data_IF_347341762561
#
_entry.id   IF_347341762561
#
_cell.length_a   1.000
_cell.length_b   1.000
_cell.length_c   1.000
_cell.angle_alpha   90.00
_cell.angle_beta   90.00
_cell.angle_gamma   90.00
#
_symmetry.space_group_name_H-M   'P 1'
#
loop_
_entity.id
_entity.type
_entity.pdbx_description
1 polymer ?
#
# COMPACT_ATOMS: atom_id res chain seq x y z
N UNK A 1 10.36 -12.24 -17.35
CA UNK A 1 10.30 -13.30 -15.90
C UNK A 1 10.93 -12.78 -14.96
N UNK A 2 11.03 -12.35 -13.59
CA UNK A 2 12.14 -11.76 -12.74
C UNK A 2 13.08 -12.85 -12.15
N UNK A 3 14.09 -13.35 -11.97
CA UNK A 3 15.06 -14.26 -11.75
C UNK A 3 14.99 -14.25 -10.46
N UNK A 4 15.04 -13.25 -9.82
CA UNK A 4 14.82 -12.75 -8.24
C UNK A 4 13.57 -13.00 -7.92
N UNK A 5 12.38 -13.35 -8.30
CA UNK A 5 11.41 -13.05 -7.28
C UNK A 5 11.04 -14.75 -7.10
N UNK A 6 11.93 -15.36 -6.87
CA UNK A 6 11.90 -17.11 -6.46
C UNK A 6 10.75 -17.78 -7.60
N UNK A 7 10.36 -19.21 -7.26
CA UNK A 7 9.97 -19.67 -8.39
C UNK A 7 8.33 -20.09 -7.83
N UNK A 8 8.30 -18.46 -7.88
CA UNK A 8 6.49 -18.44 -8.03
C UNK A 8 5.97 -18.58 -9.31
N UNK A 9 4.67 -19.18 -9.27
CA UNK A 9 3.56 -19.75 -10.49
C UNK A 9 3.34 -18.56 -11.00
N UNK A 10 3.22 -17.95 -12.40
CA UNK A 10 2.79 -17.13 -12.58
C UNK A 10 1.81 -17.12 -14.14
N UNK A 11 0.46 -17.02 -13.75
CA UNK A 11 -0.25 -16.76 -14.82
C UNK A 11 -0.09 -16.82 -16.34
N UNK A 12 0.23 -17.89 -17.19
CA UNK A 12 0.45 -18.15 -18.50
C UNK A 12 -0.50 -18.21 -19.60
N UNK A 13 -1.84 -17.16 -18.93
CA UNK A 13 -3.17 -17.35 -19.86
C UNK A 13 -3.11 -16.42 -20.88
N UNK A 14 -3.44 -16.12 -21.87
CA UNK A 14 -3.68 -14.71 -22.63
C UNK A 14 -3.75 -13.77 -21.86
N UNK A 15 -3.64 -12.75 -22.47
CA UNK A 15 -3.76 -11.04 -21.88
C UNK A 15 -3.51 -10.90 -19.89
N UNK A 16 -3.41 -11.71 -19.41
CA UNK A 16 -2.99 -12.44 -17.96
C UNK A 16 -1.88 -10.92 -17.53
N UNK A 17 -0.54 -11.26 -18.76
CA UNK A 17 0.61 -10.57 -18.31
C UNK A 17 0.24 -8.88 -18.56
N UNK A 18 -0.47 -8.58 -19.41
CA UNK A 18 -0.22 -7.70 -20.02
C UNK A 18 -1.24 -6.81 -19.17
N UNK A 19 -2.25 -7.36 -18.18
CA UNK A 19 -3.34 -6.64 -17.37
C UNK A 19 -2.63 -6.65 -16.20
N UNK A 20 -1.87 -7.20 -15.48
CA UNK A 20 -0.47 -7.16 -14.47
C UNK A 20 0.27 -6.17 -14.43
N UNK A 21 0.67 -5.90 -16.06
CA UNK A 21 1.71 -5.10 -16.62
C UNK A 21 1.00 -3.83 -16.66
N UNK A 22 -0.32 -3.37 -16.84
CA UNK A 22 -1.07 -2.17 -16.95
C UNK A 22 -1.33 -1.54 -15.65
N UNK A 23 -1.93 -3.03 -14.63
CA UNK A 23 -2.05 -2.83 -13.27
C UNK A 23 -1.30 -2.04 -12.48
N UNK A 24 -0.14 -2.66 -12.62
CA UNK A 24 1.27 -2.48 -11.88
C UNK A 24 1.81 -0.83 -12.48
N UNK A 25 1.73 -0.60 -13.68
CA UNK A 25 1.92 0.99 -14.22
C UNK A 25 0.81 1.98 -13.52
N UNK A 26 -0.36 1.46 -13.74
CA UNK A 26 -1.84 2.30 -12.93
C UNK A 26 -1.46 2.38 -11.79
N UNK A 27 -0.55 1.63 -10.63
CA UNK A 27 -0.39 1.59 -9.11
C UNK A 27 0.16 2.92 -9.03
N UNK A 28 1.90 2.11 -9.83
CA UNK A 28 2.61 2.88 -9.45
C UNK A 28 2.58 4.31 -9.77
N UNK A 29 1.71 4.81 -10.98
CA UNK A 29 1.10 6.48 -11.00
C UNK A 29 0.20 7.02 -9.83
N UNK A 30 -0.16 6.21 -9.58
CA UNK A 30 -1.22 6.49 -8.69
C UNK A 30 -0.31 6.54 -7.22
N UNK A 31 0.53 6.05 -6.66
CA UNK A 31 1.19 6.31 -5.56
C UNK A 31 2.50 6.36 -6.20
N UNK A 32 3.07 7.59 -6.43
CA UNK A 32 4.84 8.10 -6.33
C UNK A 32 4.74 7.67 -6.01
N UNK A 33 5.10 6.81 -3.81
CA UNK A 33 6.19 6.40 -3.25
C UNK A 33 6.29 5.06 -3.60
N UNK A 34 6.52 4.37 -4.29
CA UNK A 34 6.74 3.12 -5.17
C UNK A 34 8.00 3.20 -5.60
N UNK A 35 7.84 4.45 -6.39
CA UNK A 35 9.33 4.50 -7.29
C UNK A 35 10.40 5.39 -6.61
N UNK A 36 9.59 6.23 -5.65
CA UNK A 36 10.88 6.95 -4.57
C UNK A 36 10.97 5.96 -3.41
N UNK A 37 10.69 4.85 -3.00
CA UNK A 37 11.26 3.86 -1.93
C UNK A 37 11.88 2.49 -2.65
N UNK A 38 10.85 2.53 -3.52
CA UNK A 38 11.55 0.97 -4.27
C UNK A 38 12.21 0.98 -5.27
N UNK A 39 12.35 2.10 -6.47
CA UNK A 39 13.31 2.43 -7.28
C UNK A 39 12.82 0.77 -8.19
N UNK A 40 13.79 0.77 -9.39
CA UNK A 40 14.00 -0.19 -10.53
C UNK A 40 13.69 -1.66 -9.77
N UNK A 41 14.02 -1.99 -8.74
CA UNK A 41 13.75 -3.26 -8.15
C UNK A 41 12.70 -3.45 -7.42
N UNK A 42 12.07 -2.55 -7.12
CA UNK A 42 10.62 -2.60 -6.41
C UNK A 42 9.66 -2.96 -7.47
N UNK A 43 9.99 -2.09 -8.96
CA UNK A 43 9.04 -2.65 -10.18
C UNK A 43 9.12 -3.82 -10.80
N UNK A 44 10.15 -4.22 -10.27
CA UNK A 44 10.57 -5.90 -11.23
C UNK A 44 9.84 -6.71 -10.22
N UNK A 45 9.52 -6.37 -8.71
CA UNK A 45 9.11 -7.63 -7.62
C UNK A 45 6.89 -6.71 -8.06
N UNK A 46 6.95 -5.67 -7.95
CA UNK A 46 5.67 -5.53 -8.87
C UNK A 46 5.09 -6.34 -9.96
N UNK A 47 5.56 -6.66 -10.77
CA UNK A 47 5.03 -6.85 -12.47
C UNK A 47 5.30 -8.82 -11.77
N UNK A 48 6.11 -9.50 -10.76
CA UNK A 48 6.04 -10.59 -10.78
C UNK A 48 4.84 -10.83 -9.57
N UNK A 49 4.48 -10.29 -8.67
CA UNK A 49 3.70 -9.96 -7.56
C UNK A 49 2.12 -9.80 -8.20
N UNK A 50 2.01 -9.18 -9.44
CA UNK A 50 0.90 -8.92 -9.91
C UNK A 50 0.48 -10.02 -10.96
N UNK A 51 1.79 -11.02 -11.46
CA UNK A 51 1.64 -12.31 -12.00
C UNK A 51 0.91 -13.58 -11.33
N UNK A 52 1.92 -13.53 -10.11
CA UNK A 52 1.18 -14.20 -8.87
C UNK A 52 0.05 -13.81 -8.20
N UNK A 53 -0.68 -12.71 -8.55
CA UNK A 53 -2.01 -12.62 -8.15
C UNK A 53 -3.06 -12.64 -8.55
N UNK A 54 -2.90 -13.15 -9.77
CA UNK A 54 -3.55 -13.90 -11.10
C UNK A 54 -3.74 -15.56 -10.79
N UNK A 55 -2.76 -16.41 -9.76
CA UNK A 55 -2.95 -17.52 -9.79
C UNK A 55 -3.97 -17.61 -8.69
N UNK A 56 -4.87 -16.29 -8.22
CA UNK A 56 -5.57 -16.50 -7.07
C UNK A 56 -6.39 -17.20 -7.61
N UNK A 57 -7.27 -16.73 -8.98
CA UNK A 57 -8.10 -16.39 -9.98
C UNK A 57 -8.17 -17.89 -9.57
N UNK A 58 -7.79 -19.11 -9.63
CA UNK A 58 -8.14 -20.69 -9.44
C UNK A 58 -8.31 -21.05 -8.67
N UNK A 59 -7.88 -20.75 -7.48
CA UNK A 59 -8.31 -20.82 -5.86
C UNK A 59 -9.90 -20.81 -5.28
N UNK A 60 -10.50 -21.53 -4.86
CA UNK A 60 -11.38 -21.89 -3.68
C UNK A 60 -11.75 -19.94 -3.15
N UNK A 61 -12.11 -19.11 -2.91
CA UNK A 61 -12.40 -18.13 -2.12
C UNK A 61 -11.83 -17.81 -0.74
N UNK A 62 -11.93 -19.40 -0.48
CA UNK A 62 -11.10 -19.12 1.43
C UNK A 62 -9.92 -19.12 0.99
N UNK A 63 -9.27 -20.12 0.33
CA UNK A 63 -7.84 -20.14 -0.10
C UNK A 63 -7.24 -18.53 -0.84
N UNK A 64 -8.13 -18.19 -1.68
CA UNK A 64 -7.35 -17.40 -2.60
C UNK A 64 -7.49 -15.93 -1.25
N UNK A 65 -7.91 -15.65 -0.36
CA UNK A 65 -8.28 -14.97 0.73
C UNK A 65 -7.16 -14.95 1.88
N UNK A 66 -6.53 -16.32 2.58
CA UNK A 66 -5.86 -16.91 3.27
C UNK A 66 -4.65 -16.25 2.43
N UNK A 67 -4.08 -16.52 1.18
CA UNK A 67 -3.00 -15.77 0.73
C UNK A 67 -2.93 -14.46 0.58
N UNK A 68 -3.80 -13.81 0.05
CA UNK A 68 -3.94 -13.08 0.04
C UNK A 68 -3.75 -12.06 1.76
N UNK A 69 -4.51 -12.38 2.42
CA UNK A 69 -4.15 -11.66 3.86
C UNK A 69 -2.69 -11.88 4.77
N UNK A 70 -1.91 -13.09 4.04
CA UNK A 70 -0.58 -13.50 3.88
C UNK A 70 0.19 -13.13 3.71
N UNK A 71 0.06 -12.14 2.27
CA UNK A 71 1.12 -11.36 1.28
C UNK A 71 0.94 -10.24 2.14
N UNK A 72 -0.41 -9.48 2.26
CA UNK A 72 -0.30 -8.28 2.70
C UNK A 72 0.13 -8.15 4.41
N UNK A 73 0.19 -8.73 5.25
CA UNK A 73 1.48 -9.24 6.78
C UNK A 73 2.88 -9.18 5.87
N UNK A 74 3.17 -9.72 4.86
CA UNK A 74 4.45 -9.70 4.40
C UNK A 74 5.23 -8.45 4.20
N UNK A 75 4.08 -7.84 3.03
CA UNK A 75 4.53 -6.58 2.20
C UNK A 75 4.01 -5.13 3.68
N UNK A 76 3.02 -5.36 4.40
CA UNK A 76 2.98 -4.40 5.89
C UNK A 76 4.26 -4.39 6.70
N UNK A 77 4.87 -5.48 6.67
CA UNK A 77 6.34 -5.57 7.33
C UNK A 77 7.53 -4.82 6.97
N UNK A 78 7.23 -4.31 5.88
CA UNK A 78 8.28 -3.85 4.52
C UNK A 78 8.13 -2.50 4.57
N UNK A 79 7.21 -1.91 5.11
CA UNK A 79 6.32 -0.74 5.03
C UNK A 79 6.21 -0.10 3.65
N UNK A 80 5.10 -1.68 3.11
CA UNK A 80 3.98 -1.09 2.62
C UNK A 80 2.66 -1.76 2.75
N UNK A 81 1.68 -0.07 2.62
CA UNK A 81 0.94 -0.21 3.90
C UNK A 81 -0.27 -0.79 3.04
N UNK A 82 -1.47 -1.45 3.42
CA UNK A 82 -2.09 -2.57 3.28
C UNK A 82 -2.91 -1.32 1.78
N UNK A 83 -3.81 -0.47 2.07
CA UNK A 83 -3.72 0.45 0.62
C UNK A 83 -3.35 0.23 -0.42
N UNK A 84 -2.43 0.25 -0.30
CA UNK A 84 -1.38 -0.02 -2.09
C UNK A 84 -1.98 -1.37 -2.36
N UNK A 85 -1.99 -2.35 -1.90
CA UNK A 85 -2.49 -3.62 -2.23
C UNK A 85 -4.01 -3.68 -2.57
N UNK A 86 -4.84 -3.41 -1.70
CA UNK A 86 -5.94 -3.10 -2.14
C UNK A 86 -5.97 -2.28 -3.23
N UNK A 87 -4.94 -1.23 -3.79
CA UNK A 87 -5.71 -0.74 -4.89
C UNK A 87 -5.41 -0.80 -5.71
N UNK A 88 -4.08 -1.47 -5.94
CA UNK A 88 -3.51 -2.58 -7.08
C UNK A 88 -4.38 -3.68 -7.43
N UNK A 89 -5.17 -4.06 -6.70
CA UNK A 89 -6.35 -5.75 -6.90
C UNK A 89 -7.16 -4.95 -7.52
N UNK A 90 -7.63 -3.70 -6.90
CA UNK A 90 -8.92 -2.81 -7.96
C UNK A 90 -8.66 -2.51 -9.06
N UNK A 91 -7.21 -2.40 -9.33
CA UNK A 91 -6.60 -1.90 -11.41
C UNK A 91 -6.80 -3.00 -11.71
N UNK A 92 -6.07 -4.39 -11.10
CA UNK A 92 -5.89 -5.57 -11.68
C UNK A 92 -7.24 -6.21 -12.08
N UNK A 93 -8.00 -6.25 -11.28
CA UNK A 93 -9.94 -6.55 -11.57
C UNK A 93 -10.33 -5.94 -13.01
N UNK A 94 -10.13 -4.53 -12.94
CA UNK A 94 -10.74 -3.21 -13.87
C UNK A 94 -9.71 -4.24 -15.31
N UNK A 95 -8.22 -4.27 -15.10
CA UNK A 95 -7.50 -4.44 -16.41
C UNK A 95 -7.64 -5.64 -17.05
N UNK A 96 -8.24 -6.81 -15.87
CA UNK A 96 -8.79 -8.01 -16.13
C UNK A 96 -9.71 -8.19 -17.44
N UNK A 97 -10.51 -7.48 -16.54
CA UNK A 97 -12.21 -7.20 -17.30
C UNK A 97 -12.03 -6.59 -19.00
N UNK A 98 -11.01 -5.50 -18.54
CA UNK A 98 -11.08 -4.86 -20.21
C UNK A 98 -10.53 -5.87 -21.48
N UNK A 99 -10.04 -6.58 -20.61
CA UNK A 99 -9.13 -8.16 -21.61
C UNK A 99 -10.18 -9.23 -21.45
N UNK A 100 -11.44 -9.09 -20.82
CA UNK A 100 -11.75 -10.24 -21.28
C UNK A 100 -12.06 -11.32 -20.38
N UNK A 101 -11.02 -11.12 -19.05
CA UNK A 101 -11.25 -12.26 -18.07
C UNK A 101 -11.96 -11.51 -16.97
N UNK A 102 -12.61 -12.70 -16.26
CA UNK A 102 -13.32 -12.27 -15.01
C UNK A 102 -12.73 -11.34 -14.13
N UNK A 103 -12.65 -10.53 -13.85
CA UNK A 103 -11.94 -9.41 -12.78
C UNK A 103 -12.61 -9.37 -11.58
N UNK A 104 -14.25 -10.13 -11.32
CA UNK A 104 -15.05 -9.96 -10.39
C UNK A 104 -14.12 -11.02 -9.03
N UNK A 105 -13.31 -12.16 -9.00
CA UNK A 105 -12.33 -12.49 -7.85
C UNK A 105 -11.60 -11.49 -7.35
N UNK A 106 -10.78 -11.26 -8.47
CA UNK A 106 -9.73 -10.09 -7.80
C UNK A 106 -10.70 -8.69 -7.14
N UNK A 107 -11.58 -8.49 -7.26
CA UNK A 107 -12.71 -7.14 -6.90
C UNK A 107 -12.92 -7.77 -5.58
N UNK A 108 -13.27 -8.91 -5.45
CA UNK A 108 -13.99 -9.30 -4.08
C UNK A 108 -12.86 -9.24 -3.18
N UNK A 109 -11.72 -9.66 -3.64
CA UNK A 109 -10.81 -9.42 -3.03
C UNK A 109 -10.40 -8.05 -2.54
N UNK A 110 -10.09 -7.37 -2.81
CA UNK A 110 -9.90 -5.78 -2.84
C UNK A 110 -10.93 -5.09 -2.16
N UNK A 111 -12.14 -5.65 -2.22
CA UNK A 111 -13.17 -4.88 -1.32
C UNK A 111 -13.11 -5.57 -0.14
N UNK A 112 -12.89 -6.87 -0.11
CA UNK A 112 -12.77 -7.55 1.45
C UNK A 112 -11.39 -6.80 2.12
N UNK A 113 -10.35 -6.56 1.71
CA UNK A 113 -9.36 -5.39 2.41
C UNK A 113 -9.63 -4.21 2.67
N UNK A 114 -10.59 -3.64 1.14
CA UNK A 114 -11.03 -2.07 1.66
C UNK A 114 -12.14 -2.11 3.05
N UNK A 115 -13.43 -3.57 3.13
CA UNK A 115 -14.09 -3.48 4.48
C UNK A 115 -13.46 -3.38 5.53
N UNK A 116 -12.05 -4.43 5.70
CA UNK A 116 -11.25 -4.69 6.86
C UNK A 116 -10.67 -3.06 7.35
N UNK A 117 -10.26 -2.35 6.51
CA UNK A 117 -10.18 -0.96 6.28
C UNK A 117 -10.80 0.26 6.96
N UNK A 118 -11.95 -0.08 6.37
CA UNK A 118 -13.35 0.69 6.94
C UNK A 118 -13.95 0.63 8.18
N UNK A 119 -13.75 -0.53 8.22
CA UNK A 119 -13.94 -1.08 9.67
C UNK A 119 -13.64 -0.90 11.01
N UNK A 120 -12.50 0.27 10.97
CA UNK A 120 -11.16 0.84 11.43
C UNK A 120 -11.54 2.21 11.83
N UNK A 121 -11.88 3.00 10.39
CA UNK A 121 -12.04 3.97 10.23
C UNK A 121 -13.07 4.16 8.98
N UNK A 122 -14.02 5.18 9.72
CA UNK A 122 -14.97 5.36 8.39
C UNK A 122 -14.55 5.84 6.83
N UNK A 123 -15.59 6.36 5.86
CA UNK A 123 -15.15 6.84 4.82
C UNK A 123 -15.07 8.37 5.09
N UNK A 124 -15.94 9.30 5.78
CA UNK A 124 -15.67 10.83 6.38
C UNK A 124 -14.53 11.41 6.47
N UNK A 125 -14.49 10.19 7.91
CA UNK A 125 -12.88 10.49 8.55
C UNK A 125 -11.83 10.23 7.62
N UNK A 126 -11.80 9.04 6.80
CA UNK A 126 -10.62 8.68 6.17
C UNK A 126 -10.67 10.07 5.33
N UNK A 127 -11.38 10.66 4.52
CA UNK A 127 -11.57 11.66 3.45
C UNK A 127 -10.87 13.15 4.06
N UNK A 128 -11.31 13.35 5.20
CA UNK A 128 -10.90 14.38 6.39
C UNK A 128 -9.51 14.23 6.51
N UNK A 129 -8.94 13.20 7.37
CA UNK A 129 -7.65 12.76 7.54
C UNK A 129 -6.95 12.94 6.30
N UNK A 130 -7.42 12.71 5.22
CA UNK A 130 -6.35 12.87 3.77
C UNK A 130 -6.56 13.65 3.31
N UNK A 131 -7.17 14.91 3.42
CA UNK A 131 -7.57 16.61 2.75
C UNK A 131 -6.96 17.03 3.83
N UNK A 132 -6.18 16.78 5.50
CA UNK A 132 -5.70 17.58 6.19
C UNK A 132 -3.91 17.40 6.55
N UNK A 133 -3.59 16.21 5.84
CA UNK A 133 -2.08 16.53 5.67
C UNK A 133 -1.60 17.40 5.26
N UNK A 134 -0.80 18.15 6.18
CA UNK A 134 -0.07 19.48 5.11
C UNK A 134 0.84 19.03 4.15
N UNK A 135 0.89 20.09 3.00
CA UNK A 135 1.19 19.97 2.39
C UNK A 135 3.22 20.53 2.33
N UNK A 136 3.85 19.08 1.29
CA UNK A 136 5.12 20.12 1.52
C UNK A 136 5.63 21.13 0.23
N UNK A 137 5.89 21.94 0.52
CA UNK A 137 6.73 22.95 -0.34
C UNK A 137 7.48 22.49 -1.09
N UNK A 138 8.27 21.31 -0.57
CA UNK A 138 9.24 20.62 -1.43
C UNK A 138 8.63 20.16 -3.12
N UNK A 139 9.58 20.52 -3.89
CA UNK A 139 9.22 20.32 -5.57
C UNK A 139 9.64 18.75 -5.68
N UNK A 140 10.50 18.13 -4.67
CA UNK A 140 10.73 16.62 -5.01
C UNK A 140 10.04 16.26 -4.25
N UNK A 141 8.78 16.10 -3.12
CA UNK A 141 8.26 15.92 -1.67
C UNK A 141 7.42 14.87 -2.56
N UNK A 142 7.15 13.87 -1.90
CA UNK A 142 6.38 12.68 -2.41
C UNK A 142 5.27 12.74 -2.31
N UNK A 143 4.25 12.85 -3.49
CA UNK A 143 2.45 12.82 -3.40
C UNK A 143 1.74 12.19 -2.90
N UNK A 144 0.83 12.03 -2.58
CA UNK A 144 -0.26 11.24 -1.82
C UNK A 144 0.29 10.13 -1.30
N UNK A 145 1.15 10.68 -0.14
CA UNK A 145 1.45 10.09 1.29
C UNK A 145 0.20 9.88 2.18
N UNK A 146 -0.85 10.64 1.99
CA UNK A 146 -1.83 10.85 3.42
C UNK A 146 -2.72 9.10 3.30
N UNK A 147 -3.18 8.71 2.16
CA UNK A 147 -4.01 7.62 2.36
C UNK A 147 -3.03 6.30 2.61
N UNK A 148 -1.44 6.47 2.24
CA UNK A 148 0.00 5.43 2.50
C UNK A 148 0.48 5.64 4.55
N UNK A 149 -0.24 6.71 4.82
CA UNK A 149 0.32 7.06 6.63
C UNK A 149 -0.90 6.59 7.32
N UNK A 150 -2.62 7.17 6.68
CA UNK A 150 -3.24 6.36 7.78
C UNK A 150 -3.70 5.02 7.28
N UNK A 151 -3.83 4.32 6.07
CA UNK A 151 -3.69 2.75 5.83
C UNK A 151 -2.16 2.15 6.68
N UNK A 152 -0.88 2.87 7.60
CA UNK A 152 -0.12 2.48 7.92
C UNK A 152 -0.36 2.07 9.42
N UNK A 153 -1.14 3.42 9.90
CA UNK A 153 -2.06 3.56 10.93
C UNK A 153 -2.36 2.45 11.37
N UNK A 154 -3.29 2.34 10.95
CA UNK A 154 -4.45 0.98 11.12
C UNK A 154 -3.91 -0.31 10.96
N UNK A 155 -3.15 -0.32 10.03
CA UNK A 155 -2.08 -1.76 9.87
C UNK A 155 -1.25 -1.86 11.26
N UNK A 156 -0.82 -1.34 11.84
CA UNK A 156 -0.01 -1.26 13.07
C UNK A 156 -1.11 -2.15 13.99
N UNK A 157 -1.95 -2.24 14.26
CA UNK A 157 -3.00 -3.10 14.71
C UNK A 157 -2.59 -4.79 14.66
N UNK A 158 -2.56 -5.33 13.59
CA UNK A 158 -1.69 -6.73 12.89
C UNK A 158 -0.09 -6.55 12.98
N UNK A 159 -0.02 -5.35 12.30
CA UNK A 159 1.96 -5.15 11.88
C UNK A 159 2.77 -4.11 12.33
N UNK A 160 2.71 -4.04 14.25
CA UNK A 160 3.22 -2.83 14.42
C UNK A 160 4.81 -2.36 13.88
N UNK A 161 4.42 -1.08 13.92
CA UNK A 161 5.73 -0.26 13.29
C UNK A 161 5.62 0.07 11.64
N UNK A 162 4.28 -0.29 11.34
CA UNK A 162 4.43 -0.27 9.96
C UNK A 162 4.18 1.27 9.61
N UNK A 163 3.51 2.15 10.53
CA UNK A 163 3.96 3.75 10.06
C UNK A 163 5.10 4.36 10.60
N UNK A 164 5.83 3.70 11.58
CA UNK A 164 6.88 4.07 12.17
C UNK A 164 8.04 3.94 11.14
N UNK A 165 7.87 2.92 9.89
CA UNK A 165 8.61 2.46 9.04
C UNK A 165 8.53 3.38 7.53
N UNK A 166 7.49 3.77 7.23
CA UNK A 166 7.56 4.58 6.26
C UNK A 166 7.47 5.94 6.78
N UNK A 167 7.20 6.62 7.84
CA UNK A 167 7.60 7.94 8.56
C UNK A 167 9.30 8.47 8.51
N UNK A 168 10.02 6.97 8.95
CA UNK A 168 11.41 7.11 8.93
C UNK A 168 12.12 7.05 7.71
N UNK A 169 11.31 6.37 6.89
CA UNK A 169 12.07 6.47 5.24
C UNK A 169 11.54 8.02 4.77
N UNK A 170 10.09 8.65 4.99
CA UNK A 170 9.85 10.17 4.40
C UNK A 170 10.70 10.96 5.34
N UNK A 171 11.54 10.86 6.06
CA UNK A 171 12.50 11.99 7.14
C UNK A 171 14.10 11.15 6.46
N UNK A 172 14.07 10.40 5.24
CA UNK A 172 15.38 10.08 5.25
C UNK A 172 15.78 10.69 4.12
N UNK A 173 17.26 10.99 3.88
CA UNK A 173 18.08 11.18 2.92
C UNK A 173 17.95 12.89 2.50
N UNK A 174 17.63 13.28 3.51
CA UNK A 174 16.88 15.03 3.26
C UNK A 174 15.78 15.22 2.73
N UNK A 175 14.92 14.49 2.47
CA UNK A 175 13.61 14.17 1.20
C UNK A 175 13.23 15.15 1.40
N UNK A 176 12.29 15.84 3.05
CA UNK A 176 11.68 16.75 3.23
C UNK A 176 12.41 17.90 4.13
N UNK A 177 11.65 18.73 4.72
CA UNK A 177 12.17 19.96 5.55
C UNK A 177 11.92 19.25 6.87
N UNK A 178 12.69 20.20 7.69
CA UNK A 178 12.20 19.76 9.50
C UNK A 178 11.21 20.64 9.97
N UNK A 179 10.72 21.35 9.17
CA UNK A 179 9.48 22.34 9.20
C UNK A 179 7.91 21.22 9.05
N UNK A 180 8.30 20.84 7.64
CA UNK A 180 7.26 19.81 7.55
C UNK A 180 6.86 18.94 8.15
N UNK A 181 8.05 18.17 8.38
CA UNK A 181 8.43 16.60 9.39
C UNK A 181 7.45 16.94 10.69
N UNK A 182 7.78 18.07 11.28
CA UNK A 182 7.06 17.97 12.06
C UNK A 182 5.85 18.53 12.25
N UNK A 183 4.80 18.91 11.27
CA UNK A 183 3.55 19.20 10.90
C UNK A 183 3.22 17.80 10.58
N UNK A 184 3.91 16.73 10.22
CA UNK A 184 3.73 15.42 9.48
C UNK A 184 3.55 14.62 10.64
N UNK A 185 4.58 14.90 11.85
CA UNK A 185 4.67 14.30 13.11
C UNK A 185 3.23 14.17 14.11
N UNK A 186 2.92 15.43 14.45
CA UNK A 186 1.54 15.98 14.66
C UNK A 186 0.06 15.38 14.03
N UNK A 187 0.16 15.76 12.62
CA UNK A 187 -0.64 15.10 12.02
C UNK A 187 -0.69 13.28 12.45
N UNK A 188 -0.09 12.63 11.97
CA UNK A 188 0.12 11.34 12.46
C UNK A 188 0.06 10.81 13.76
N UNK A 189 0.34 11.67 14.80
CA UNK A 189 -0.55 11.34 16.47
C UNK A 189 -1.85 11.74 16.23
N UNK A 190 -2.43 12.81 15.84
CA UNK A 190 -3.61 13.31 15.76
C UNK A 190 -4.46 12.35 15.18
N UNK A 191 -4.20 11.35 14.05
CA UNK A 191 -4.67 10.44 13.43
C UNK A 191 -4.05 9.14 14.34
N UNK A 192 -3.33 8.95 14.75
CA UNK A 192 -3.58 7.48 14.89
C UNK A 192 -4.27 7.39 16.79
N UNK A 193 -4.19 8.89 17.33
CA UNK A 193 -5.11 9.07 18.29
C UNK A 193 -7.14 8.52 17.78
N UNK A 194 -7.18 9.41 16.82
CA UNK A 194 -8.92 9.38 16.25
C UNK A 194 -9.47 7.80 16.18
N UNK A 195 -8.27 7.08 15.67
CA UNK A 195 -8.60 5.69 15.22
C UNK A 195 -8.05 4.31 16.51
N UNK A 196 -7.42 4.90 17.81
CA UNK A 196 -6.89 4.07 17.99
C UNK A 196 -6.14 3.27 18.07
N UNK A 197 -4.89 3.51 17.18
CA UNK A 197 -3.95 3.41 16.80
C UNK A 197 -2.15 3.20 17.56
N UNK A 198 -1.45 1.98 17.60
CA UNK A 198 -0.61 1.92 19.03
C UNK A 198 0.84 2.82 18.39
N UNK A 199 0.43 3.47 17.23
CA UNK A 199 1.42 4.43 17.03
C UNK A 199 1.60 5.56 17.85
N UNK A 200 0.35 6.24 18.70
CA UNK A 200 0.48 7.12 19.46
C UNK A 200 0.76 6.78 20.82
N UNK A 201 1.14 5.73 21.00
CA UNK A 201 1.54 5.00 22.41
C UNK A 201 3.21 4.65 22.58
N UNK A 202 3.77 4.38 21.54
CA UNK A 202 4.93 4.29 21.12
C UNK A 202 6.04 5.52 21.19
N UNK A 203 6.41 6.15 22.24
CA UNK A 203 7.06 7.43 22.21
C UNK A 203 7.66 7.25 21.36
N UNK A 204 7.83 7.75 20.11
CA UNK A 204 8.91 7.70 19.17
C UNK A 204 9.72 9.32 19.25
N UNK A 205 11.09 8.76 20.00
CA UNK A 205 11.95 9.61 20.48
C UNK A 205 12.49 10.06 19.18
N UNK A 206 12.43 11.37 19.00
CA UNK A 206 13.49 11.91 17.98
C UNK A 206 14.88 11.61 17.92
N UNK A 207 15.76 11.20 17.87
CA UNK A 207 17.11 11.70 17.53
C UNK A 207 16.70 13.03 17.46
N UNK A 208 17.39 14.31 18.47
CA UNK A 208 18.01 15.30 18.69
C UNK A 208 18.55 15.43 17.38
N UNK A 209 19.41 16.85 16.86
CA UNK A 209 20.16 16.78 15.84
C UNK A 209 21.26 16.88 16.55
#
# INVERSE_FOLDING_TARGET
MNLEAGSHAVSVAPGHADAAAAATRRSWRSYPYYAARYGERGWRFSLSDSGWLQTLLVLPEPDALAQMRWLRGLLRARGMPSVLLESHLGFLAEELTVRGTDGDPVRHLADDLRRERLAQIDAAQWSSRCAALPESDDPGAVRNLAPIFLSALIDERDAPGTAANVRAWVGSDGRSDAGWLRQLDTWLIDCATGIGSRYATVGHHHPTP
#
